data_IF_553894872585
#
_entry.id   IF_553894872585
#
_cell.length_a   1.000
_cell.length_b   1.000
_cell.length_c   1.000
_cell.angle_alpha   90.00
_cell.angle_beta   90.00
_cell.angle_gamma   90.00
#
_symmetry.space_group_name_H-M   'P 1'
#
loop_
_entity.id
_entity.type
_entity.pdbx_description
1 polymer ?
#
# COMPACT_ATOMS: atom_id res chain seq x y z
N UNK A 1 3.68 37.99 10.27
CA UNK A 1 4.44 36.75 9.61
C UNK A 1 4.23 36.48 8.34
N UNK A 2 5.37 36.27 7.69
CA UNK A 2 5.45 35.95 6.10
C UNK A 2 4.94 34.38 5.69
N UNK A 3 5.10 33.72 7.03
CA UNK A 3 5.09 32.16 6.58
C UNK A 3 3.30 31.91 7.21
N UNK A 4 2.59 31.21 6.17
CA UNK A 4 1.12 30.98 6.36
C UNK A 4 1.14 29.31 7.18
N UNK A 5 2.06 28.28 7.21
CA UNK A 5 2.16 26.71 7.43
C UNK A 5 3.48 26.21 7.60
N UNK A 6 3.46 25.90 8.45
CA UNK A 6 5.20 24.80 8.36
C UNK A 6 4.60 23.27 8.38
N UNK A 7 5.31 22.71 7.37
CA UNK A 7 5.49 21.22 7.04
C UNK A 7 6.44 20.33 7.33
N UNK A 8 6.51 19.02 8.00
CA UNK A 8 7.18 18.10 8.41
C UNK A 8 7.22 17.13 6.97
N UNK A 9 8.14 16.33 6.41
CA UNK A 9 8.19 14.90 5.79
C UNK A 9 8.66 13.70 7.04
N UNK A 10 8.79 14.41 8.25
CA UNK A 10 9.30 12.94 9.13
C UNK A 10 10.16 13.13 10.13
N UNK A 11 10.18 12.38 11.27
CA UNK A 11 10.92 13.16 12.56
C UNK A 11 12.62 12.49 12.46
N UNK A 12 13.38 13.69 10.98
CA UNK A 12 14.45 13.40 11.25
C UNK A 12 14.96 15.51 10.71
N UNK A 13 16.22 15.32 10.75
CA UNK A 13 17.42 16.69 10.09
C UNK A 13 17.87 16.22 8.68
N UNK A 14 17.48 17.52 7.91
CA UNK A 14 18.43 17.15 6.88
C UNK A 14 19.06 18.76 6.94
N UNK A 15 19.99 18.92 6.19
CA UNK A 15 20.83 20.10 5.97
C UNK A 15 20.49 21.32 4.65
N UNK A 16 19.05 21.33 4.86
CA UNK A 16 18.26 21.91 3.48
C UNK A 16 16.73 21.61 3.05
N UNK A 17 16.09 22.47 3.22
CA UNK A 17 14.51 22.31 3.08
C UNK A 17 14.42 21.92 1.47
N UNK A 18 15.48 22.39 0.36
CA UNK A 18 15.11 21.49 -1.14
C UNK A 18 14.17 19.61 -1.43
N UNK A 19 15.52 19.21 -0.76
CA UNK A 19 15.02 17.61 -0.65
C UNK A 19 12.67 17.89 -0.12
N UNK A 20 12.77 18.04 1.34
CA UNK A 20 11.68 18.26 2.00
C UNK A 20 10.26 18.87 0.53
N UNK A 21 11.03 20.22 -0.25
CA UNK A 21 9.98 20.79 -1.15
C UNK A 21 10.07 20.21 -2.10
N UNK A 22 11.02 18.54 -2.84
CA UNK A 22 10.60 18.14 -3.88
C UNK A 22 9.67 16.86 -3.60
N UNK A 23 9.88 16.12 -2.03
CA UNK A 23 9.11 15.43 -1.97
C UNK A 23 7.33 16.11 -1.82
N UNK A 24 7.22 17.22 -1.50
CA UNK A 24 5.80 17.60 -1.15
C UNK A 24 5.18 17.93 -2.26
N UNK A 25 6.16 18.34 -3.43
CA UNK A 25 6.33 18.88 -4.96
C UNK A 25 5.76 17.66 -5.87
N UNK A 26 6.31 16.54 -5.83
CA UNK A 26 5.86 14.99 -6.20
C UNK A 26 4.91 14.35 -5.73
N UNK A 27 4.40 14.27 -4.22
CA UNK A 27 3.27 14.01 -3.75
C UNK A 27 2.33 14.58 -4.43
N UNK A 28 1.86 15.87 -4.33
CA UNK A 28 1.22 16.49 -4.52
C UNK A 28 0.62 16.53 -6.01
N UNK A 29 1.55 16.49 -6.64
CA UNK A 29 1.82 16.67 -8.37
C UNK A 29 0.81 14.67 -8.85
N UNK A 30 1.37 13.87 -8.51
CA UNK A 30 0.82 12.61 -8.64
C UNK A 30 -0.71 12.68 -8.57
N UNK A 31 -1.32 13.57 -7.70
CA UNK A 31 -2.94 13.70 -7.37
C UNK A 31 -3.64 14.25 -8.60
N UNK A 32 -2.68 14.97 -9.29
CA UNK A 32 -3.16 16.12 -10.29
C UNK A 32 -4.05 15.14 -11.76
N UNK A 33 -4.91 15.37 -11.89
CA UNK A 33 -5.66 14.55 -13.63
C UNK A 33 -4.56 14.69 -14.56
N UNK A 34 -4.71 13.85 -15.11
CA UNK A 34 -3.25 13.23 -16.16
C UNK A 34 -1.64 13.59 -15.81
N UNK A 35 -1.46 13.38 -14.55
CA UNK A 35 -0.19 12.83 -14.26
C UNK A 35 0.24 11.86 -14.08
N UNK A 36 -0.44 11.14 -13.44
CA UNK A 36 -0.64 9.13 -13.58
C UNK A 36 -1.11 8.76 -14.77
N UNK A 37 -0.49 8.10 -15.37
CA UNK A 37 -0.83 7.34 -16.73
C UNK A 37 -1.71 6.68 -16.61
N UNK A 38 -2.37 6.08 -16.18
CA UNK A 38 -2.99 5.04 -15.38
C UNK A 38 -4.09 6.16 -14.24
N UNK A 39 -5.52 5.78 -14.13
CA UNK A 39 -5.87 6.94 -13.14
C UNK A 39 -6.17 6.06 -11.68
N UNK A 40 -5.83 4.55 -11.90
CA UNK A 40 -5.79 3.33 -10.69
C UNK A 40 -5.01 3.67 -9.77
N UNK A 41 -4.04 4.17 -10.68
CA UNK A 41 -2.31 3.79 -9.70
C UNK A 41 -2.18 4.85 -8.40
N UNK A 42 -2.93 6.28 -8.23
CA UNK A 42 -2.87 6.94 -7.33
C UNK A 42 -4.29 6.09 -6.25
N UNK A 43 -5.23 5.86 -6.61
CA UNK A 43 -6.12 4.69 -5.72
C UNK A 43 -5.68 3.57 -5.03
N UNK A 44 -4.90 2.76 -5.95
CA UNK A 44 -4.33 1.72 -5.36
C UNK A 44 -2.83 1.86 -4.58
N UNK A 45 -2.69 2.73 -3.92
CA UNK A 45 -0.89 3.48 -3.53
C UNK A 45 -1.44 3.05 -1.82
N UNK A 46 0.02 2.87 -1.03
CA UNK A 46 -0.20 2.88 -0.13
C UNK A 46 -0.49 3.85 0.45
N UNK A 47 -1.12 3.56 1.72
CA UNK A 47 -2.12 5.00 2.78
C UNK A 47 -3.60 5.38 2.10
N UNK A 48 -3.71 5.56 0.76
CA UNK A 48 -4.67 6.30 0.32
C UNK A 48 -5.85 5.67 1.46
N UNK A 49 -6.09 4.31 1.52
CA UNK A 49 -7.47 3.97 2.37
C UNK A 49 -6.32 3.39 3.60
N UNK A 50 -5.90 4.24 4.24
CA UNK A 50 -5.26 3.38 5.40
C UNK A 50 -4.55 2.30 5.47
N UNK A 51 -4.26 1.34 4.46
CA UNK A 51 -3.54 -0.24 4.54
C UNK A 51 -1.93 0.22 3.37
N UNK A 52 -1.39 -0.14 3.98
CA UNK A 52 0.13 -0.95 3.05
C UNK A 52 -0.47 -1.40 1.70
N UNK A 53 0.26 -1.13 0.50
CA UNK A 53 -0.13 -2.10 -0.64
C UNK A 53 0.36 -2.92 -0.50
N UNK A 54 -0.32 -3.97 -1.37
CA UNK A 54 0.18 -5.94 -1.35
C UNK A 54 1.08 -6.07 -2.28
N UNK A 55 1.90 -7.17 -2.45
CA UNK A 55 3.00 -7.48 -2.86
C UNK A 55 2.97 -7.76 -4.60
N UNK A 56 3.29 -7.16 -5.20
CA UNK A 56 3.79 -6.78 -6.71
C UNK A 56 4.62 -8.16 -7.60
N UNK A 57 3.98 -9.08 -8.07
CA UNK A 57 4.66 -9.91 -9.08
C UNK A 57 4.80 -9.07 -11.02
N UNK A 58 5.52 -10.25 -11.68
CA UNK A 58 5.72 -10.20 -13.14
C UNK A 58 6.71 -10.75 -13.60
N UNK A 59 6.67 -10.61 -14.82
CA UNK A 59 7.61 -11.94 -15.27
C UNK A 59 8.98 -12.03 -14.87
N UNK A 60 9.41 -12.86 -14.64
CA UNK A 60 8.86 -14.62 -15.64
C UNK A 60 7.77 -15.07 -13.81
N UNK A 61 6.82 -16.26 -14.54
CA UNK A 61 6.18 -17.09 -13.35
C UNK A 61 6.98 -17.58 -12.53
N UNK A 62 8.33 -18.11 -12.98
CA UNK A 62 8.84 -18.88 -11.92
C UNK A 62 10.67 -17.67 -11.96
N UNK A 63 10.95 -17.58 -10.32
CA UNK A 63 12.34 -16.70 -10.61
C UNK A 63 12.66 -17.40 -9.64
N UNK A 64 14.23 -18.19 -9.62
CA UNK A 64 14.80 -18.11 -8.26
C UNK A 64 14.04 -19.78 -7.21
N UNK A 65 13.64 -20.49 -7.92
CA UNK A 65 12.78 -21.33 -7.79
C UNK A 65 11.32 -21.10 -6.92
N UNK A 66 11.19 -19.32 -7.08
CA UNK A 66 9.90 -18.93 -6.18
C UNK A 66 8.90 -18.88 -6.93
N UNK A 67 7.75 -19.44 -7.07
CA UNK A 67 6.79 -19.15 -8.04
C UNK A 67 5.47 -17.90 -7.98
N UNK A 68 5.35 -17.62 -9.15
CA UNK A 68 4.26 -16.13 -8.97
C UNK A 68 2.82 -16.88 -7.74
N UNK A 69 2.29 -16.12 -7.30
CA UNK A 69 0.83 -17.17 -6.31
C UNK A 69 -0.12 -17.53 -7.73
N UNK A 70 -0.50 -18.75 -7.65
CA UNK A 70 -1.23 -19.13 -8.66
C UNK A 70 -3.04 -17.96 -8.93
N UNK A 71 -3.37 -17.33 -8.00
CA UNK A 71 -4.46 -16.55 -8.01
C UNK A 71 -4.18 -15.51 -8.87
N UNK A 72 -3.00 -14.97 -9.07
CA UNK A 72 -2.55 -14.02 -9.60
C UNK A 72 -2.96 -14.46 -11.11
N UNK A 73 -1.98 -16.07 -11.13
CA UNK A 73 -2.36 -16.78 -13.16
C UNK A 73 -3.30 -17.15 -13.11
N UNK A 74 -4.84 -16.45 -12.55
CA UNK A 74 -5.89 -17.38 -12.65
C UNK A 74 -6.78 -16.46 -13.46
N UNK A 75 -6.59 -15.25 -14.05
CA UNK A 75 -7.50 -14.50 -14.71
C UNK A 75 -8.85 -13.72 -13.82
N UNK A 76 -8.84 -14.51 -12.84
CA UNK A 76 -9.76 -14.53 -11.96
C UNK A 76 -9.84 -13.12 -11.03
N UNK A 77 -10.56 -12.16 -11.63
CA UNK A 77 -10.51 -10.85 -11.12
C UNK A 77 -10.88 -10.95 -9.90
N UNK A 78 -11.89 -11.17 -9.19
CA UNK A 78 -12.66 -11.66 -7.89
C UNK A 78 -11.75 -11.94 -7.01
N UNK A 79 -10.96 -13.29 -7.28
CA UNK A 79 -10.40 -13.78 -6.60
C UNK A 79 -9.00 -13.03 -6.15
N UNK A 80 -8.18 -12.09 -7.54
CA UNK A 80 -7.41 -11.52 -7.38
C UNK A 80 -7.31 -10.60 -6.71
N UNK A 81 -8.32 -9.71 -6.78
CA UNK A 81 -8.94 -8.33 -5.55
C UNK A 81 -8.71 -8.92 -4.08
N UNK A 82 -9.59 -10.19 -3.87
CA UNK A 82 -9.83 -10.59 -2.32
C UNK A 82 -8.57 -10.87 -1.85
N UNK A 83 -7.26 -11.71 -2.74
CA UNK A 83 -6.13 -12.03 -2.22
C UNK A 83 -5.27 -10.86 -2.01
N UNK A 84 -5.31 -9.82 -3.18
CA UNK A 84 -4.64 -8.57 -3.00
C UNK A 84 -4.97 -7.57 -1.70
N UNK A 85 -6.71 -7.58 -1.61
CA UNK A 85 -6.79 -6.73 0.20
C UNK A 85 -6.30 -7.85 1.14
N UNK A 86 -6.29 -8.88 0.91
CA UNK A 86 -6.07 -9.88 2.20
C UNK A 86 -4.60 -9.73 2.39
N UNK A 87 -3.70 -9.57 1.53
CA UNK A 87 -2.28 -9.40 1.50
C UNK A 87 -1.85 -7.93 1.94
N UNK A 88 -2.37 -6.86 1.72
CA UNK A 88 -2.41 -5.32 1.98
C UNK A 88 -3.00 -5.73 3.53
N UNK A 89 -4.05 -5.74 3.82
CA UNK A 89 -3.88 -6.56 5.71
C UNK A 89 -3.33 -6.54 6.30
N UNK A 90 -2.98 -8.18 5.71
CA UNK A 90 -1.59 -8.76 6.74
C UNK A 90 -0.47 -8.28 6.43
N UNK A 91 -0.12 -7.42 5.66
CA UNK A 91 1.58 -6.80 5.39
C UNK A 91 0.95 -5.18 6.62
N UNK A 92 -0.08 -4.82 6.44
CA UNK A 92 -0.03 -3.74 7.61
C UNK A 92 -0.34 -3.87 8.99
N UNK A 93 -1.13 -5.34 9.16
CA UNK A 93 -0.95 -5.86 10.72
C UNK A 93 0.19 -6.35 10.94
N UNK A 94 1.20 -6.67 10.50
CA UNK A 94 2.90 -6.87 10.44
C UNK A 94 3.68 -5.46 10.81
N UNK A 95 3.75 -4.84 9.92
CA UNK A 95 4.53 -3.88 9.54
C UNK A 95 4.38 -2.90 10.56
N UNK A 96 2.77 -2.02 10.34
CA UNK A 96 2.54 -0.97 10.74
C UNK A 96 0.78 -0.66 11.58
N UNK A 97 0.67 -2.03 12.27
CA UNK A 97 -0.62 -1.90 13.27
C UNK A 97 -0.99 -0.75 13.70
N UNK A 98 -0.18 0.18 13.80
CA UNK A 98 -0.80 1.35 14.38
C UNK A 98 -1.91 2.09 13.15
N UNK A 99 -1.79 1.55 11.83
CA UNK A 99 -2.83 2.47 10.71
C UNK A 99 -4.03 1.35 11.00
N UNK A 100 -4.06 0.22 11.73
CA UNK A 100 -5.36 -0.59 11.73
C UNK A 100 -6.39 0.24 13.17
N UNK A 101 -5.13 0.53 14.00
CA UNK A 101 -5.87 1.02 15.19
C UNK A 101 -7.15 2.32 14.75
N UNK A 102 -6.47 3.02 14.06
CA UNK A 102 -7.49 4.44 13.26
C UNK A 102 -8.35 3.86 12.01
N UNK A 103 -8.52 2.61 11.93
CA UNK A 103 -9.58 2.46 10.77
C UNK A 103 -10.07 1.56 10.97
N UNK A 104 -11.34 1.84 10.56
CA UNK A 104 -12.56 0.44 10.79
C UNK A 104 -12.11 -0.28 10.16
N UNK A 105 -12.42 -1.68 9.49
CA UNK A 105 -12.85 -2.44 9.57
C UNK A 105 -13.60 -3.24 9.02
N UNK A 106 -14.21 -3.32 7.71
CA UNK A 106 -15.47 -4.00 6.91
C UNK A 106 -15.72 -5.65 7.49
N UNK A 107 -16.74 -6.02 7.26
CA UNK A 107 -17.00 -7.49 8.15
C UNK A 107 -16.06 -8.14 7.06
N UNK A 108 -16.12 -7.87 5.59
CA UNK A 108 -15.00 -8.65 4.75
C UNK A 108 -13.54 -8.51 5.25
N UNK A 109 -12.83 -7.47 5.66
CA UNK A 109 -11.80 -7.10 5.91
C UNK A 109 -10.87 -7.88 6.83
N UNK A 110 -12.41 -8.15 8.38
CA UNK A 110 -11.99 -8.75 9.94
C UNK A 110 -12.17 -10.03 8.99
N UNK A 111 -12.62 -10.90 8.35
CA UNK A 111 -12.13 -12.20 8.10
C UNK A 111 -10.96 -12.46 7.10
N UNK A 112 -10.92 -11.45 6.10
CA UNK A 112 -10.04 -11.73 4.96
C UNK A 112 -8.70 -11.29 6.47
N UNK A 113 -8.27 -10.80 7.19
CA UNK A 113 -7.41 -10.59 8.20
C UNK A 113 -7.09 -12.04 8.77
N UNK A 114 -8.19 -12.12 9.62
CA UNK A 114 -8.09 -13.69 10.36
C UNK A 114 -7.42 -14.62 9.70
N UNK A 115 -8.20 -14.85 8.42
CA UNK A 115 -7.45 -15.33 7.42
C UNK A 115 -6.09 -15.87 7.10
N UNK A 116 -5.22 -13.93 7.01
CA UNK A 116 -4.14 -14.22 6.92
C UNK A 116 -3.16 -14.68 7.88
N UNK A 117 -3.84 -14.27 9.39
CA UNK A 117 -2.89 -14.87 10.72
C UNK A 117 -3.18 -15.92 10.40
N UNK A 118 -4.94 -16.99 10.91
CA UNK A 118 -4.15 -18.68 10.78
C UNK A 118 -3.06 -19.00 9.51
N UNK A 119 -3.29 -18.62 8.41
CA UNK A 119 -2.51 -19.42 7.51
C UNK A 119 -0.95 -19.13 7.52
N UNK A 120 -1.05 -17.95 8.45
CA UNK A 120 0.63 -18.09 8.90
C UNK A 120 1.28 -18.61 9.64
N UNK A 121 0.55 -18.64 10.74
CA UNK A 121 0.95 -19.56 12.02
C UNK A 121 0.82 -21.20 11.82
N UNK A 122 0.28 -21.44 10.40
CA UNK A 122 0.40 -22.68 10.21
C UNK A 122 1.18 -22.87 9.43
N UNK A 123 2.26 -21.88 9.12
CA UNK A 123 3.51 -22.35 7.84
C UNK A 123 4.85 -22.11 8.54
#
# INVERSE_FOLDING_TARGET
>A
AHVDEEWSIGDYVLSGGELPAMVLIDAVTRLLPGALGHADSAEEDSFTDGLLDCPHYTRPEVYADQRVPDVLLSGNHAHIRRWRLQQSLGRTYERRADLLESRSLSGEEKKLLEEYILARDDS
#
